data_IF_504326708929
#
_entry.id   IF_504326708929
#
_cell.length_a   1.000
_cell.length_b   1.000
_cell.length_c   1.000
_cell.angle_alpha   90.00
_cell.angle_beta   90.00
_cell.angle_gamma   90.00
#
_symmetry.space_group_name_H-M   'P 1'
#
loop_
_entity.id
_entity.type
_entity.pdbx_description
1 polymer ?
#
# COMPACT_ATOMS: atom_id res chain seq x y z
N UNK A 1 -22.08 41.71 6.10
CA UNK A 1 -21.40 41.65 4.36
C UNK A 1 -20.78 40.63 4.40
N UNK A 2 -20.35 39.51 3.85
CA UNK A 2 -20.15 38.38 4.10
C UNK A 2 -18.83 37.98 2.48
N UNK A 3 -17.74 38.44 3.11
CA UNK A 3 -16.42 37.83 2.46
C UNK A 3 -15.83 36.41 2.88
N UNK A 4 -16.57 35.20 2.37
CA UNK A 4 -15.97 34.04 2.71
C UNK A 4 -16.38 33.01 1.55
N UNK A 5 -16.08 33.30 0.43
CA UNK A 5 -16.56 32.61 -0.89
C UNK A 5 -15.45 32.27 -1.71
N UNK A 6 -14.07 32.62 -1.50
CA UNK A 6 -12.98 31.82 -2.60
C UNK A 6 -11.67 30.97 -2.19
N UNK A 7 -12.44 30.44 -1.23
CA UNK A 7 -10.99 29.33 -0.35
C UNK A 7 -11.75 27.85 -0.10
N UNK A 8 -12.84 27.91 -0.52
CA UNK A 8 -13.73 26.45 -0.96
C UNK A 8 -13.74 25.32 -2.00
N UNK A 9 -12.94 26.12 -3.05
CA UNK A 9 -13.12 24.87 -4.37
C UNK A 9 -11.70 24.72 -4.37
N UNK A 10 -10.50 25.16 -4.04
CA UNK A 10 -9.46 24.44 -4.36
C UNK A 10 -9.01 23.26 -3.12
N UNK A 11 -9.48 23.36 -1.83
CA UNK A 11 -9.36 22.70 -0.80
C UNK A 11 -10.33 20.97 -1.02
N UNK A 12 -11.14 20.96 -1.72
CA UNK A 12 -11.81 19.69 -2.12
C UNK A 12 -11.25 18.74 -3.13
N UNK A 13 -10.53 19.15 -4.17
CA UNK A 13 -9.67 18.34 -4.79
C UNK A 13 -8.86 17.45 -4.61
N UNK A 14 -7.43 18.40 -3.45
CA UNK A 14 -6.39 17.65 -2.93
C UNK A 14 -6.91 17.12 -1.57
N UNK A 15 -7.95 17.06 -0.69
CA UNK A 15 -8.64 16.77 0.41
C UNK A 15 -8.96 15.39 0.29
N UNK A 16 -9.64 15.41 -1.13
CA UNK A 16 -10.12 13.69 -1.39
C UNK A 16 -8.88 12.84 -1.01
N UNK A 17 -8.08 13.04 -1.44
CA UNK A 17 -6.69 12.11 -1.76
C UNK A 17 -5.97 12.23 -0.54
N UNK A 18 -5.83 13.38 0.68
CA UNK A 18 -5.38 13.38 1.50
C UNK A 18 -5.70 12.74 2.95
N UNK A 19 -7.19 12.93 2.65
CA UNK A 19 -7.99 12.02 3.51
C UNK A 19 -8.45 10.16 3.53
N UNK A 20 -8.02 9.97 2.38
CA UNK A 20 -7.51 8.46 2.58
C UNK A 20 -6.11 7.88 3.14
N UNK A 21 -5.22 8.96 2.17
CA UNK A 21 -4.11 8.60 3.16
C UNK A 21 -4.50 8.91 4.29
N UNK A 22 -4.47 9.31 5.03
CA UNK A 22 -4.87 9.89 6.82
C UNK A 22 -5.43 8.71 7.12
N UNK A 23 -6.38 8.49 7.01
CA UNK A 23 -7.49 7.00 7.29
C UNK A 23 -6.69 5.69 7.61
N UNK A 24 -5.68 5.77 6.83
CA UNK A 24 -4.67 4.54 6.25
C UNK A 24 -3.42 4.47 7.83
N UNK A 25 -3.46 5.99 8.08
CA UNK A 25 -1.99 6.68 8.63
C UNK A 25 -2.72 5.93 10.01
N UNK A 26 -3.97 6.63 10.72
CA UNK A 26 -4.30 6.60 11.84
C UNK A 26 -4.76 5.63 12.50
N UNK A 27 -4.47 3.87 11.77
CA UNK A 27 -4.51 2.55 11.93
C UNK A 27 -3.15 2.12 12.66
N UNK A 28 -1.98 3.16 11.93
CA UNK A 28 -0.58 2.65 12.49
C UNK A 28 -0.05 3.75 13.42
N UNK A 29 -1.09 4.38 14.16
CA UNK A 29 -0.36 5.49 15.05
C UNK A 29 -0.50 4.79 16.82
N UNK A 30 0.84 5.20 16.92
CA UNK A 30 1.48 4.43 18.46
C UNK A 30 0.12 4.74 19.74
N UNK A 31 0.31 3.99 20.39
CA UNK A 31 -1.02 4.34 21.16
C UNK A 31 -0.15 5.54 22.19
N UNK A 32 -1.01 6.60 22.16
CA UNK A 32 -0.79 7.81 23.12
C UNK A 32 -1.86 7.23 24.34
N UNK A 33 -1.97 7.07 25.71
CA UNK A 33 -2.56 6.73 26.33
C UNK A 33 -3.09 7.79 26.98
N UNK A 34 -4.71 7.80 26.16
CA UNK A 34 -5.74 8.88 26.97
C UNK A 34 -6.73 8.01 27.03
N UNK A 35 -7.34 7.90 28.36
CA UNK A 35 -8.83 6.99 28.13
C UNK A 35 -10.01 7.86 27.60
N UNK A 36 -10.09 7.47 26.23
CA UNK A 36 -11.82 8.39 25.97
C UNK A 36 -12.65 6.91 25.67
N UNK A 37 -13.56 6.25 26.13
CA UNK A 37 -14.37 5.65 25.65
C UNK A 37 -14.54 5.62 23.85
N UNK A 38 -14.00 6.01 22.85
CA UNK A 38 -14.30 5.71 21.45
C UNK A 38 -15.06 4.67 21.54
N UNK A 39 -16.33 4.47 21.34
CA UNK A 39 -17.49 3.63 20.68
C UNK A 39 -17.13 3.46 19.43
N UNK A 40 -15.90 2.48 19.12
CA UNK A 40 -15.64 2.50 18.04
C UNK A 40 -17.08 1.98 16.53
N UNK A 41 -17.43 2.74 16.21
CA UNK A 41 -18.28 3.47 15.25
C UNK A 41 -17.92 2.06 14.18
N UNK A 42 -18.58 0.89 14.13
CA UNK A 42 -18.23 0.31 12.82
C UNK A 42 -18.06 1.47 11.55
N UNK A 43 -16.74 1.59 10.78
CA UNK A 43 -16.29 2.48 9.87
C UNK A 43 -17.47 1.21 8.10
N UNK A 44 -18.43 1.80 8.39
CA UNK A 44 -19.27 1.34 7.32
C UNK A 44 -19.24 2.73 6.36
N UNK A 45 -17.85 2.06 5.53
CA UNK A 45 -17.75 3.16 4.26
C UNK A 45 -16.36 3.30 3.89
N UNK A 46 -15.25 2.36 4.57
CA UNK A 46 -14.04 2.81 4.19
C UNK A 46 -14.16 2.02 3.00
N UNK A 47 -13.83 3.28 1.70
CA UNK A 47 -13.51 3.02 0.09
C UNK A 47 -12.04 2.41 0.31
N UNK A 48 -11.56 1.60 0.18
CA UNK A 48 -10.34 0.72 -0.17
C UNK A 48 -9.74 0.84 -1.24
N UNK A 49 -10.52 1.31 -2.35
CA UNK A 49 -9.88 1.61 -3.20
C UNK A 49 -9.29 2.91 -3.55
N UNK A 50 -8.37 2.81 -3.65
CA UNK A 50 -7.32 3.78 -4.35
C UNK A 50 -6.65 3.96 -5.15
N UNK A 51 -7.53 3.54 -6.50
CA UNK A 51 -6.99 3.57 -7.64
C UNK A 51 -5.96 5.02 -8.19
N UNK A 52 -4.85 4.86 -8.90
CA UNK A 52 -4.07 5.67 -9.40
C UNK A 52 -3.81 6.72 -8.31
N UNK A 53 -3.89 6.59 -6.63
CA UNK A 53 -3.23 7.25 -5.59
C UNK A 53 -1.52 8.04 -5.66
N UNK A 54 -1.56 8.89 -5.34
CA UNK A 54 -0.24 9.71 -5.07
C UNK A 54 0.24 8.97 -3.66
N UNK A 55 0.78 8.15 -2.94
CA UNK A 55 1.03 7.78 -1.86
C UNK A 55 2.64 7.52 -2.03
N UNK A 56 3.31 7.88 -2.45
CA UNK A 56 5.09 8.29 -2.49
C UNK A 56 5.42 8.59 -0.96
N UNK A 57 6.05 7.97 -0.60
CA UNK A 57 6.98 8.06 0.44
C UNK A 57 5.76 8.10 1.85
N UNK A 58 5.08 7.51 1.73
CA UNK A 58 3.70 7.56 2.68
C UNK A 58 4.12 6.80 3.64
N UNK A 59 4.26 7.06 4.85
CA UNK A 59 3.80 5.88 6.07
C UNK A 59 2.83 5.01 6.15
N UNK A 60 2.39 3.44 5.33
CA UNK A 60 1.68 2.67 5.27
C UNK A 60 2.28 1.66 6.37
N UNK A 61 2.67 1.54 7.26
CA UNK A 61 3.46 0.96 8.23
C UNK A 61 2.31 -0.13 9.42
N UNK A 62 2.67 -1.47 8.93
CA UNK A 62 1.17 -2.35 9.85
C UNK A 62 0.11 -1.94 9.04
N UNK A 63 -0.60 -1.65 8.43
CA UNK A 63 -1.63 -0.95 7.81
C UNK A 63 -2.57 -2.50 6.85
N UNK A 64 -3.59 -2.28 7.64
CA UNK A 64 -4.83 -3.25 6.69
C UNK A 64 -5.46 -3.05 5.23
N UNK A 65 -4.57 -3.54 4.36
CA UNK A 65 -4.78 -3.21 3.23
C UNK A 65 -5.61 -4.27 2.62
N UNK A 66 -5.89 -5.37 3.30
CA UNK A 66 -6.86 -6.77 2.90
C UNK A 66 -7.57 -6.29 1.83
N UNK A 67 -7.50 -7.10 0.52
CA UNK A 67 -8.58 -6.74 -0.73
C UNK A 67 -8.34 -5.27 -1.35
N UNK A 68 -7.64 -4.28 -0.80
CA UNK A 68 -7.38 -3.28 -1.19
C UNK A 68 -7.30 -3.03 -3.05
N UNK A 69 -8.17 -1.93 -3.88
CA UNK A 69 -7.71 -1.84 -4.84
C UNK A 69 -7.04 -1.09 -4.99
N UNK A 70 -5.74 -1.05 -5.17
CA UNK A 70 -4.64 -0.40 -5.35
C UNK A 70 -3.66 0.03 -6.84
N UNK A 71 -4.35 -0.26 -7.83
CA UNK A 71 -4.17 -0.53 -8.95
C UNK A 71 -3.63 1.11 -9.72
N UNK A 72 -2.60 0.94 -10.29
CA UNK A 72 -2.08 1.70 -11.23
C UNK A 72 -1.35 3.03 -10.01
N UNK A 73 -1.37 2.65 -8.38
CA UNK A 73 -1.30 3.49 -7.30
C UNK A 73 0.20 3.84 -7.61
N UNK A 74 0.80 5.18 -7.47
CA UNK A 74 2.18 5.33 -7.02
C UNK A 74 2.79 5.73 -5.44
N UNK A 75 3.34 3.92 -5.48
CA UNK A 75 3.64 3.31 -3.92
C UNK A 75 5.32 4.04 -3.74
N UNK A 76 5.71 4.89 -4.50
CA UNK A 76 7.31 4.73 -4.53
C UNK A 76 7.86 5.29 -3.02
N UNK A 77 9.00 4.70 -2.36
CA UNK A 77 9.39 4.88 -1.63
C UNK A 77 8.48 4.97 -0.20
N UNK A 78 7.60 4.13 -0.51
CA UNK A 78 6.54 4.58 0.45
C UNK A 78 7.05 3.07 1.83
N UNK A 79 6.47 3.18 3.17
CA UNK A 79 6.71 2.28 4.04
C UNK A 79 5.76 1.91 4.42
N UNK A 80 5.91 0.67 3.77
CA UNK A 80 4.54 -0.99 3.57
C UNK A 80 5.11 -1.97 4.60
N UNK A 81 6.17 -1.59 5.76
CA UNK A 81 6.36 -2.55 6.87
C UNK A 81 5.57 -3.10 7.38
N UNK A 82 5.44 -4.72 7.84
CA UNK A 82 4.42 -5.35 7.82
C UNK A 82 3.01 -4.98 7.60
N UNK A 83 2.68 -4.25 6.59
CA UNK A 83 1.24 -4.14 6.21
C UNK A 83 0.48 -5.39 5.66
N UNK A 84 -0.11 -5.77 5.88
CA UNK A 84 -1.28 -6.60 5.15
C UNK A 84 -1.75 -6.56 3.79
N UNK A 85 -1.40 -7.06 3.02
CA UNK A 85 -2.28 -6.76 1.19
C UNK A 85 -2.26 -8.19 0.58
N UNK A 86 -2.80 -8.62 1.52
CA UNK A 86 -3.78 -10.29 1.04
C UNK A 86 -4.85 -9.61 0.39
N UNK A 87 -4.58 -10.87 -1.01
CA UNK A 87 -5.42 -10.10 -2.09
C UNK A 87 -5.80 -9.09 -2.43
N UNK A 88 -4.73 -7.96 -2.47
CA UNK A 88 -5.10 -6.72 -2.98
C UNK A 88 -4.78 -6.49 -4.11
N UNK A 89 -5.30 -5.62 -4.98
CA UNK A 89 -5.02 -5.50 -6.60
C UNK A 89 -3.81 -4.69 -6.58
N UNK A 90 -2.64 -4.93 -6.86
CA UNK A 90 -1.66 -3.98 -7.36
C UNK A 90 -1.49 -3.70 -8.79
N UNK A 91 -2.19 -4.34 -9.43
CA UNK A 91 -2.42 -4.24 -11.19
C UNK A 91 -1.56 -2.69 -11.38
N UNK A 92 -0.34 -2.94 -12.33
CA UNK A 92 0.29 -1.90 -12.98
C UNK A 92 0.97 -0.38 -11.85
N UNK A 93 0.64 -1.16 -10.55
CA UNK A 93 1.48 0.14 -9.41
C UNK A 93 2.68 -0.04 -9.72
N UNK A 94 3.14 1.41 -8.92
CA UNK A 94 4.46 1.76 -9.04
C UNK A 94 5.26 1.59 -7.30
N UNK A 95 5.95 0.56 -7.00
CA UNK A 95 6.60 0.15 -5.61
C UNK A 95 7.89 0.86 -5.81
N UNK A 96 8.43 1.11 -6.67
CA UNK A 96 10.48 1.33 -6.89
C UNK A 96 10.30 1.88 -5.35
N UNK A 97 11.49 0.95 -5.24
CA UNK A 97 12.31 1.97 -4.01
C UNK A 97 11.61 1.42 -2.28
N UNK A 98 10.02 1.01 -2.44
CA UNK A 98 8.99 1.02 -1.39
C UNK A 98 9.60 -0.28 -0.54
N UNK A 99 9.55 -0.12 1.21
CA UNK A 99 9.76 -0.65 2.37
C UNK A 99 8.80 -2.06 2.13
N UNK A 100 8.75 -2.98 1.99
CA UNK A 100 7.83 -3.89 1.80
C UNK A 100 8.14 -5.05 3.01
N UNK A 101 9.33 -4.84 3.90
CA UNK A 101 9.88 -5.86 5.23
C UNK A 101 8.94 -6.66 5.90
N UNK A 102 8.51 -7.80 6.07
CA UNK A 102 7.52 -7.96 6.14
C UNK A 102 5.53 -8.03 6.12
N UNK A 103 5.46 -7.26 4.92
CA UNK A 103 4.51 -7.12 4.58
C UNK A 103 4.07 -8.66 4.21
N UNK A 104 2.81 -9.02 4.09
CA UNK A 104 1.34 -10.11 3.58
C UNK A 104 0.91 -9.44 2.30
N UNK A 105 1.54 -10.29 1.25
CA UNK A 105 1.09 -10.11 0.00
C UNK A 105 0.21 -11.12 -1.05
N UNK A 106 0.15 -12.31 0.45
CA UNK A 106 -0.90 -13.53 -0.07
C UNK A 106 -1.59 -13.03 -0.48
N UNK A 107 -1.98 -13.85 -2.20
CA UNK A 107 -3.27 -14.45 -3.24
C UNK A 107 -3.35 -12.49 -3.66
N UNK A 108 -1.99 -12.07 -3.41
CA UNK A 108 -2.07 -10.44 -4.12
C UNK A 108 -1.83 -10.14 -5.79
N UNK A 109 -2.44 -9.49 -6.47
CA UNK A 109 -2.31 -9.51 -7.56
C UNK A 109 -1.36 -8.35 -8.11
N UNK A 110 -0.20 -8.80 -8.46
CA UNK A 110 0.71 -7.66 -8.96
C UNK A 110 1.45 -7.75 -10.72
N UNK A 111 0.20 -7.86 -11.15
CA UNK A 111 0.78 -7.81 -12.90
C UNK A 111 1.35 -6.77 -13.20
N UNK A 112 2.17 -6.53 -13.64
CA UNK A 112 3.12 -5.15 -14.70
C UNK A 112 3.26 -4.28 -13.70
N UNK A 113 3.83 -5.07 -12.18
CA UNK A 113 3.81 -4.06 -10.72
C UNK A 113 5.82 -3.59 -11.39
N UNK A 114 6.37 -2.15 -10.94
CA UNK A 114 7.45 -1.52 -11.06
C UNK A 114 7.69 -1.97 -9.11
N UNK A 115 8.56 -3.31 -9.22
CA UNK A 115 8.87 -3.25 -7.73
C UNK A 115 10.70 -3.05 -7.93
N UNK A 116 11.24 -2.63 -8.72
CA UNK A 116 12.98 -2.15 -8.92
C UNK A 116 13.12 -1.53 -7.33
N UNK A 117 14.45 -1.84 -6.86
CA UNK A 117 14.79 -1.88 -6.03
C UNK A 117 13.99 -1.67 -4.35
N UNK A 118 12.56 -2.30 -4.48
CA UNK A 118 12.09 -2.11 -3.71
C UNK A 118 13.05 -3.84 -2.98
N UNK A 119 12.30 -3.54 -1.13
CA UNK A 119 12.70 -4.22 -0.30
C UNK A 119 11.73 -5.25 0.65
N UNK A 120 11.72 -6.87 -0.03
CA UNK A 120 10.48 -7.80 0.19
C UNK A 120 11.42 -8.66 0.96
N UNK A 121 12.06 -7.93 2.37
CA UNK A 121 12.79 -9.25 2.90
C UNK A 121 11.94 -9.33 4.40
N UNK A 122 12.13 -10.97 4.20
CA UNK A 122 10.51 -11.22 5.15
C UNK A 122 9.37 -11.11 4.54
N UNK A 123 9.00 -10.94 3.34
CA UNK A 123 7.64 -10.52 3.34
C UNK A 123 7.13 -11.90 3.18
N UNK A 124 5.80 -11.99 3.64
CA UNK A 124 4.78 -13.34 2.62
C UNK A 124 4.62 -12.86 1.30
N UNK A 125 4.98 -13.63 0.16
CA UNK A 125 4.14 -13.56 -0.57
C UNK A 125 3.84 -14.69 -1.78
N UNK A 126 2.76 -15.25 -0.89
CA UNK A 126 2.29 -16.96 -1.19
C UNK A 126 1.29 -17.18 -2.44
N UNK A 127 1.65 -17.51 -3.53
CA UNK A 127 0.09 -17.40 -4.39
C UNK A 127 0.23 -16.29 -4.90
N UNK A 128 1.29 -15.07 -4.92
CA UNK A 128 0.70 -13.95 -5.51
C UNK A 128 0.56 -14.10 -7.21
N UNK A 129 -0.09 -12.96 -8.01
CA UNK A 129 0.14 -13.38 -9.32
C UNK A 129 0.62 -12.58 -9.77
N UNK A 130 1.95 -12.87 -10.67
CA UNK A 130 3.12 -11.48 -10.90
C UNK A 130 3.19 -11.87 -12.25
N UNK A 131 2.89 -11.69 -13.77
CA UNK A 131 3.22 -11.52 -14.55
C UNK A 131 3.76 -10.19 -15.02
N UNK A 132 4.70 -9.85 -16.17
CA UNK A 132 5.34 -8.33 -16.41
C UNK A 132 5.99 -8.04 -14.81
N UNK A 133 5.97 -8.32 -14.11
CA UNK A 133 7.34 -7.57 -12.83
C UNK A 133 8.06 -6.95 -13.13
N UNK A 134 8.19 -5.97 -12.63
CA UNK A 134 9.92 -5.56 -12.52
C UNK A 134 10.74 -5.85 -11.57
N UNK A 135 11.68 -6.27 -11.34
CA UNK A 135 12.21 -6.87 -9.85
C UNK A 135 13.58 -6.59 -10.32
N UNK A 136 14.15 -5.76 -11.11
CA UNK A 136 15.77 -5.53 -10.80
C UNK A 136 16.25 -4.57 -9.62
N UNK A 137 16.89 -5.42 -8.50
CA UNK A 137 17.73 -4.53 -7.71
C UNK A 137 16.67 -5.08 -6.52
N UNK A 138 15.70 -5.94 -6.21
CA UNK A 138 14.72 -6.20 -5.45
C UNK A 138 15.27 -7.08 -4.46
N UNK A 139 15.51 -7.00 -3.08
CA UNK A 139 16.11 -7.85 -1.86
C UNK A 139 14.87 -8.77 -1.21
N UNK A 140 15.26 -9.92 -2.22
CA UNK A 140 14.18 -10.82 -1.43
C UNK A 140 14.59 -11.70 0.12
N UNK A 141 15.71 -11.61 0.66
CA UNK A 141 16.24 -12.76 1.59
C UNK A 141 15.09 -12.85 2.75
N UNK A 142 15.10 -14.27 3.02
CA UNK A 142 14.01 -14.48 3.75
C UNK A 142 12.51 -14.26 3.70
N UNK A 143 12.39 -13.91 2.47
CA UNK A 143 10.84 -13.92 1.94
C UNK A 143 10.31 -15.16 1.59
N UNK A 144 9.05 -15.50 1.91
CA UNK A 144 8.34 -16.63 1.30
C UNK A 144 7.29 -16.31 -0.46
N UNK A 145 7.96 -17.18 -0.74
CA UNK A 145 7.52 -16.89 -2.52
C UNK A 145 6.75 -17.93 -3.07
N UNK A 146 6.41 -18.64 -2.33
CA UNK A 146 5.95 -20.43 -2.36
C UNK A 146 4.37 -20.02 -3.26
N UNK A 147 4.78 -20.34 -4.53
CA UNK A 147 3.43 -20.13 -5.84
C UNK A 147 3.46 -19.34 -6.09
N UNK A 148 3.84 -18.34 -5.90
CA UNK A 148 3.60 -16.62 -6.99
C UNK A 148 4.60 -16.70 -8.14
N UNK A 149 4.37 -16.03 -8.92
CA UNK A 149 4.69 -16.17 -10.54
C UNK A 149 6.69 -15.47 -10.33
N UNK A 150 6.73 -14.89 -8.97
CA UNK A 150 7.89 -13.74 -8.95
C UNK A 150 9.37 -14.72 -9.22
N UNK A 151 9.42 -15.92 -9.30
CA UNK A 151 10.37 -16.61 -9.23
C UNK A 151 10.57 -16.83 -10.82
N UNK A 152 9.90 -16.97 -11.55
CA UNK A 152 9.63 -17.65 -12.89
C UNK A 152 10.43 -16.43 -13.78
N UNK A 153 10.10 -15.09 -13.88
CA UNK A 153 10.72 -14.10 -14.47
C UNK A 153 12.14 -13.50 -14.70
N UNK A 154 12.96 -14.08 -13.15
CA UNK A 154 14.25 -13.83 -12.86
C UNK A 154 15.43 -15.04 -13.17
N UNK A 155 15.82 -15.44 -13.91
CA UNK A 155 17.07 -16.16 -14.43
C UNK A 155 18.22 -16.34 -13.23
N UNK A 156 17.88 -17.27 -12.53
CA UNK A 156 18.81 -17.73 -11.37
C UNK A 156 19.90 -18.14 -12.30
N UNK A 157 21.06 -17.75 -12.18
CA UNK A 157 22.42 -18.00 -12.43
C UNK A 157 23.12 -17.74 -11.45
#
# INVERSE_FOLDING_TARGET
MNETSGLDMAVNGVLRNVQLCVVALVAAAPAVSSPLPLEVQPYEGFDRNCPRCDLRSQSLRDAHLIGADLRQADLRDADLRGANLEGADLSGARLSGADLRGANLTNAELSGVDLRHADLRHAVVINAFAPNVQVEGVRFAGANLTGSHLIIGGGIN
#
